data_IF_781920895580
#
_entry.id   IF_781920895580
#
_cell.length_a   1.000
_cell.length_b   1.000
_cell.length_c   1.000
_cell.angle_alpha   90.00
_cell.angle_beta   90.00
_cell.angle_gamma   90.00
#
_symmetry.space_group_name_H-M   'P 1'
#
loop_
_entity.id
_entity.type
_entity.pdbx_description
1 polymer ?
#
# COMPACT_ATOMS: atom_id res chain seq x y z
N UNK A 1 19.60 16.17 -4.63
CA UNK A 1 19.22 15.06 -3.91
C UNK A 1 19.68 14.29 -5.65
N UNK A 2 20.83 13.55 -4.85
CA UNK A 2 21.29 11.90 -6.04
C UNK A 2 20.50 11.39 -6.88
N UNK A 3 19.99 11.21 -7.73
CA UNK A 3 19.20 10.23 -8.61
C UNK A 3 19.96 9.03 -8.34
N UNK A 4 19.74 7.75 -8.26
CA UNK A 4 19.67 6.40 -8.11
C UNK A 4 20.07 5.87 -9.86
N UNK A 5 21.11 6.35 -10.33
CA UNK A 5 21.38 6.02 -11.93
C UNK A 5 21.57 4.75 -11.40
N UNK A 6 21.06 3.87 -12.45
CA UNK A 6 21.72 2.56 -13.22
C UNK A 6 22.56 3.07 -13.77
N UNK A 7 23.72 2.69 -13.47
CA UNK A 7 25.00 2.56 -14.45
C UNK A 7 24.69 1.92 -15.77
N UNK A 8 25.17 2.08 -17.01
CA UNK A 8 25.17 1.52 -17.98
C UNK A 8 23.53 1.07 -18.69
N UNK A 9 22.85 2.00 -18.17
CA UNK A 9 21.59 1.87 -18.70
C UNK A 9 21.06 2.92 -19.70
N UNK A 10 20.34 2.20 -20.54
CA UNK A 10 19.76 2.59 -21.27
C UNK A 10 19.86 3.99 -21.95
N UNK A 11 20.06 4.29 -23.69
CA UNK A 11 19.75 5.73 -23.78
C UNK A 11 18.71 6.59 -23.79
N UNK A 12 18.59 7.81 -23.41
CA UNK A 12 17.53 8.63 -23.07
C UNK A 12 16.08 7.85 -23.94
N UNK A 13 16.46 7.51 -25.48
CA UNK A 13 15.44 6.97 -26.31
C UNK A 13 14.68 5.96 -26.02
N UNK A 14 15.46 5.07 -25.36
CA UNK A 14 15.64 3.47 -25.24
C UNK A 14 14.42 3.68 -23.44
N UNK A 15 14.51 4.69 -22.82
CA UNK A 15 13.72 4.97 -21.46
C UNK A 15 12.41 4.90 -21.61
N UNK A 16 10.99 4.46 -21.06
CA UNK A 16 9.91 4.83 -21.15
C UNK A 16 9.53 5.34 -20.22
N UNK A 17 8.86 6.38 -20.37
CA UNK A 17 8.63 7.69 -18.67
C UNK A 17 6.99 7.13 -18.89
N UNK A 18 6.63 6.32 -17.56
CA UNK A 18 4.77 5.75 -17.03
C UNK A 18 4.69 6.57 -15.76
N UNK A 19 3.76 8.00 -16.14
CA UNK A 19 3.38 8.40 -15.19
C UNK A 19 2.60 7.37 -14.07
N UNK A 20 2.59 7.55 -12.75
CA UNK A 20 1.71 6.56 -11.77
C UNK A 20 1.73 7.32 -10.43
N UNK A 21 1.06 7.12 -9.28
CA UNK A 21 1.23 7.64 -7.58
C UNK A 21 1.95 6.04 -7.02
N UNK A 22 2.80 6.92 -5.89
CA UNK A 22 3.63 6.20 -5.15
C UNK A 22 2.97 5.52 -4.42
N UNK A 23 3.00 4.36 -3.21
CA UNK A 23 2.36 3.62 -3.28
C UNK A 23 2.95 3.27 -1.42
N UNK A 24 3.67 3.75 -1.28
CA UNK A 24 4.30 4.01 -0.03
C UNK A 24 3.54 4.58 1.04
N UNK A 25 2.74 5.72 1.06
CA UNK A 25 1.90 6.00 2.09
C UNK A 25 1.03 7.38 1.48
N UNK A 26 0.02 7.29 2.50
CA UNK A 26 -1.50 7.95 2.29
C UNK A 26 -1.01 9.70 1.30
N UNK A 27 0.06 9.87 1.15
CA UNK A 27 0.74 11.04 0.51
C UNK A 27 0.04 11.49 -0.87
N UNK A 28 0.37 10.09 -1.61
CA UNK A 28 0.01 10.06 -2.77
C UNK A 28 1.15 10.61 -4.02
N UNK A 29 1.84 11.09 -3.70
CA UNK A 29 3.16 11.79 -4.65
C UNK A 29 2.72 11.17 -6.13
N UNK A 30 2.67 11.93 -6.90
CA UNK A 30 2.81 12.16 -7.85
C UNK A 30 4.57 11.45 -8.85
N UNK A 31 4.54 10.28 -9.47
CA UNK A 31 5.74 9.69 -9.52
C UNK A 31 5.57 9.61 -11.34
N UNK A 32 7.33 9.75 -11.84
CA UNK A 32 7.52 9.22 -13.13
C UNK A 32 8.67 8.17 -13.14
N UNK A 33 7.55 7.11 -13.38
CA UNK A 33 8.77 5.63 -13.48
C UNK A 33 9.73 5.89 -14.95
N UNK A 34 10.73 5.99 -14.89
CA UNK A 34 11.74 5.25 -16.12
C UNK A 34 11.86 3.74 -16.05
N UNK A 35 11.61 3.17 -17.18
CA UNK A 35 11.73 1.84 -17.62
C UNK A 35 12.64 1.79 -18.97
N UNK A 36 13.44 1.07 -18.98
CA UNK A 36 14.19 0.42 -19.48
C UNK A 36 13.43 -0.89 -20.33
N UNK A 37 14.56 -1.91 -21.32
CA UNK A 37 14.66 -3.17 -21.49
C UNK A 37 14.49 -4.40 -19.96
N UNK A 38 15.57 -3.41 -18.50
CA UNK A 38 16.08 -4.46 -17.81
C UNK A 38 14.91 -4.16 -16.87
N UNK A 39 13.93 -2.81 -16.66
CA UNK A 39 12.80 -2.80 -15.59
C UNK A 39 12.90 -1.29 -15.36
N UNK A 40 12.96 -1.14 -13.98
CA UNK A 40 12.91 0.44 -13.77
C UNK A 40 14.43 0.36 -13.70
N UNK A 41 14.85 2.28 -14.37
CA UNK A 41 15.72 2.37 -14.06
C UNK A 41 15.98 3.46 -13.17
N UNK A 42 14.60 4.45 -12.81
CA UNK A 42 14.92 5.23 -11.68
C UNK A 42 13.45 5.67 -11.66
N UNK A 43 13.46 6.54 -11.07
CA UNK A 43 11.42 7.21 -10.33
C UNK A 43 12.27 8.64 -10.33
N UNK A 44 11.08 9.54 -11.08
CA UNK A 44 11.19 11.35 -10.74
C UNK A 44 9.96 11.45 -10.32
N UNK A 45 9.89 12.83 -10.05
CA UNK A 45 8.46 13.77 -10.30
C UNK A 45 8.93 14.85 -10.62
N UNK A 46 7.62 15.66 -11.14
CA UNK A 46 7.65 16.67 -12.09
C UNK A 46 7.36 17.83 -11.51
N UNK A 47 7.95 19.11 -11.28
CA UNK A 47 7.83 20.22 -10.87
C UNK A 47 5.94 20.71 -10.94
N UNK A 48 5.47 21.46 -10.18
CA UNK A 48 3.86 21.44 -10.03
C UNK A 48 2.92 20.40 -10.45
N UNK A 49 3.78 18.67 -10.15
CA UNK A 49 2.61 17.54 -10.11
C UNK A 49 2.07 17.74 -8.12
N UNK A 50 1.09 17.48 -8.09
CA UNK A 50 0.17 17.93 -6.86
C UNK A 50 -0.06 16.47 -6.35
N UNK A 51 0.34 16.01 -5.13
CA UNK A 51 0.43 17.02 -4.08
C UNK A 51 2.09 17.30 -4.00
N UNK A 52 2.92 16.83 -4.35
CA UNK A 52 4.54 16.59 -4.22
C UNK A 52 5.40 17.49 -4.87
N UNK A 53 4.44 18.53 -5.97
CA UNK A 53 5.32 19.50 -6.33
C UNK A 53 6.69 19.36 -6.84
N UNK A 54 7.35 17.64 -7.39
CA UNK A 54 8.21 17.68 -8.22
C UNK A 54 9.15 17.08 -6.59
N UNK A 55 9.07 16.93 -5.31
CA UNK A 55 9.71 16.37 -4.18
C UNK A 55 9.21 14.89 -3.86
N UNK A 56 10.15 14.26 -4.03
CA UNK A 56 9.78 12.61 -3.47
C UNK A 56 10.83 12.02 -2.31
N UNK A 57 10.00 11.94 -1.29
CA UNK A 57 11.02 10.94 -0.02
C UNK A 57 11.71 10.19 -0.42
N UNK A 58 13.00 9.64 0.95
CA UNK A 58 13.68 8.87 0.19
C UNK A 58 13.24 7.30 -0.41
N UNK A 59 11.83 6.46 -0.04
CA UNK A 59 11.32 6.02 -0.27
C UNK A 59 10.97 6.00 -1.40
N UNK A 60 9.86 7.00 -1.99
CA UNK A 60 9.43 7.18 -2.97
C UNK A 60 10.37 7.25 -4.58
N UNK A 61 11.51 7.69 -4.09
CA UNK A 61 12.68 7.67 -5.13
C UNK A 61 13.35 6.61 -5.21
N UNK A 62 14.09 5.74 -4.39
CA UNK A 62 15.14 5.12 -4.25
C UNK A 62 14.79 3.46 -4.06
N UNK A 63 13.49 3.28 -2.80
CA UNK A 63 13.18 2.31 -2.57
C UNK A 63 12.36 1.21 -3.76
N UNK A 64 12.73 0.86 -4.68
CA UNK A 64 11.84 0.57 -6.06
C UNK A 64 12.17 -0.62 -6.08
N UNK A 65 13.67 -1.10 -5.96
CA UNK A 65 14.11 -2.53 -6.10
C UNK A 65 13.44 -3.94 -5.64
N UNK A 66 12.60 -3.62 -4.44
CA UNK A 66 11.87 -4.64 -4.16
C UNK A 66 10.90 -5.27 -5.56
N UNK A 67 10.46 -4.34 -6.39
CA UNK A 67 9.59 -4.47 -7.44
C UNK A 67 9.58 -5.67 -8.43
N UNK A 68 11.24 -5.88 -8.42
CA UNK A 68 12.08 -6.96 -9.25
C UNK A 68 12.69 -7.55 -8.74
N UNK A 69 12.32 -8.00 -7.55
CA UNK A 69 13.44 -8.67 -6.15
C UNK A 69 12.80 -10.03 -6.76
N UNK A 70 14.29 -11.04 -6.76
CA UNK A 70 13.41 -12.46 -6.89
C UNK A 70 12.72 -13.18 -6.03
N UNK A 71 12.84 -13.18 -4.74
CA UNK A 71 12.00 -13.27 -3.99
C UNK A 71 10.71 -12.58 -3.60
N UNK A 72 10.51 -11.67 -4.50
CA UNK A 72 9.04 -11.35 -4.52
C UNK A 72 7.90 -12.46 -5.24
N UNK A 73 6.89 -12.48 -3.94
CA UNK A 73 5.59 -13.14 -4.41
C UNK A 73 4.99 -12.79 -5.10
N UNK A 74 5.23 -13.06 -6.45
CA UNK A 74 3.81 -13.25 -7.40
C UNK A 74 2.61 -13.86 -7.66
N UNK A 75 2.83 -14.98 -7.03
CA UNK A 75 1.63 -15.55 -7.19
C UNK A 75 1.18 -16.28 -5.55
N UNK A 76 -0.30 -16.52 -5.63
CA UNK A 76 -0.70 -17.13 -4.13
C UNK A 76 0.30 -18.14 -3.69
N UNK A 77 0.04 -18.62 -2.73
CA UNK A 77 1.18 -19.60 -2.20
C UNK A 77 0.13 -20.02 -0.59
N UNK A 78 0.11 -21.40 -0.54
CA UNK A 78 -0.77 -22.46 0.01
C UNK A 78 0.09 -23.44 1.05
N UNK A 79 -0.37 -23.33 2.46
CA UNK A 79 0.60 -24.35 3.15
C UNK A 79 0.04 -25.73 3.04
N UNK A 80 0.84 -26.53 2.54
CA UNK A 80 0.72 -27.97 2.62
C UNK A 80 1.76 -28.97 3.03
N UNK A 81 1.64 -29.57 4.14
CA UNK A 81 2.30 -30.31 5.07
C UNK A 81 3.70 -29.84 5.43
N UNK A 82 3.52 -28.37 5.97
CA UNK A 82 4.25 -27.57 6.55
C UNK A 82 4.76 -26.43 5.86
N UNK A 83 4.97 -26.41 4.39
CA UNK A 83 5.72 -25.87 3.18
C UNK A 83 4.59 -24.61 2.54
N UNK A 84 5.28 -24.00 2.52
CA UNK A 84 4.48 -22.96 1.18
C UNK A 84 5.00 -23.54 -0.22
N UNK A 85 3.86 -23.57 -0.64
CA UNK A 85 3.85 -23.98 -2.48
C UNK A 85 2.69 -23.13 -3.00
N UNK A 86 2.86 -22.83 -4.16
CA UNK A 86 2.64 -22.16 -5.17
C UNK A 86 1.02 -22.71 -5.68
N UNK A 87 0.02 -21.73 -5.45
CA UNK A 87 -1.33 -21.92 -5.99
C UNK A 87 -2.30 -21.33 -6.36
N UNK A 88 -3.33 -21.68 -7.74
CA UNK A 88 -3.73 -20.85 -8.13
C UNK A 88 -4.92 -19.74 -7.02
N UNK A 89 -5.04 -18.87 -7.91
CA UNK A 89 -6.11 -18.00 -6.96
C UNK A 89 -7.37 -18.73 -6.60
N UNK A 90 -8.03 -19.46 -7.32
CA UNK A 90 -9.09 -20.15 -6.98
C UNK A 90 -9.19 -21.14 -5.90
N UNK A 91 -8.31 -21.49 -5.75
CA UNK A 91 -7.53 -22.12 -4.94
C UNK A 91 -7.48 -21.74 -3.76
N UNK A 92 -6.56 -20.86 -3.67
CA UNK A 92 -6.43 -19.61 -2.52
C UNK A 92 -7.74 -19.51 -2.08
N UNK A 93 -8.55 -19.03 -2.94
CA UNK A 93 -9.73 -18.27 -2.52
C UNK A 93 -10.95 -19.21 -1.50
N UNK A 94 -10.49 -20.46 -2.61
CA UNK A 94 -11.20 -21.84 -1.71
C UNK A 94 -10.79 -22.38 -0.55
N UNK A 95 -9.33 -22.41 0.13
CA UNK A 95 -9.20 -22.48 1.22
C UNK A 95 -9.35 -21.43 2.66
N UNK A 96 -9.33 -20.35 1.91
CA UNK A 96 -9.69 -19.29 2.94
C UNK A 96 -11.09 -18.73 3.07
N UNK A 97 -12.11 -19.12 2.34
CA UNK A 97 -13.45 -19.44 2.32
C UNK A 97 -13.71 -20.39 3.26
N UNK A 98 -13.36 -21.19 3.02
CA UNK A 98 -13.38 -22.79 3.60
C UNK A 98 -13.04 -22.75 5.18
N UNK A 99 -12.10 -22.18 5.81
CA UNK A 99 -11.00 -21.46 6.85
C UNK A 99 -12.06 -20.49 7.39
N UNK A 100 -12.41 -19.47 6.86
CA UNK A 100 -13.45 -18.28 7.31
C UNK A 100 -14.40 -18.61 7.78
N UNK A 101 -15.61 -19.58 6.95
CA UNK A 101 -16.60 -20.40 7.35
C UNK A 101 -16.34 -20.94 8.48
N UNK A 102 -15.53 -22.21 9.30
CA UNK A 102 -15.42 -22.94 10.03
C UNK A 102 -14.73 -22.24 10.60
N UNK A 103 -14.22 -21.05 11.36
CA UNK A 103 -14.30 -20.56 12.46
C UNK A 103 -15.76 -19.63 13.06
N UNK A 104 -16.19 -18.95 11.70
CA UNK A 104 -17.67 -18.51 12.03
C UNK A 104 -18.30 -19.15 12.51
N UNK A 105 -18.53 -20.38 11.87
CA UNK A 105 -19.27 -21.57 12.60
C UNK A 105 -19.18 -22.22 13.59
N UNK A 106 -17.66 -22.54 13.98
CA UNK A 106 -17.29 -22.59 15.72
C UNK A 106 -17.14 -21.53 16.56
N UNK A 107 -16.82 -20.59 16.33
CA UNK A 107 -16.39 -19.35 16.94
C UNK A 107 -17.34 -18.25 17.01
N UNK A 108 -18.17 -18.20 16.19
CA UNK A 108 -19.08 -17.26 16.12
C UNK A 108 -18.28 -15.58 15.05
N UNK A 109 -18.70 -14.88 14.39
CA UNK A 109 -18.89 -13.56 13.56
C UNK A 109 -17.56 -12.90 14.02
N UNK A 110 -17.44 -12.54 15.44
CA UNK A 110 -16.78 -11.77 16.26
C UNK A 110 -15.35 -12.32 16.94
N UNK A 111 -15.28 -14.10 16.55
CA UNK A 111 -13.58 -14.24 16.52
C UNK A 111 -13.01 -13.86 15.72
N UNK A 112 -13.41 -13.08 14.21
CA UNK A 112 -12.65 -12.77 13.03
C UNK A 112 -12.61 -11.42 13.22
N UNK A 113 -11.14 -10.16 13.19
CA UNK A 113 -10.60 -9.21 13.40
C UNK A 113 -10.09 -9.02 11.98
N UNK A 114 -10.10 -7.71 11.56
CA UNK A 114 -9.32 -7.06 10.48
C UNK A 114 -8.68 -5.82 10.47
N UNK A 115 -7.70 -5.69 10.02
CA UNK A 115 -6.51 -4.55 10.51
C UNK A 115 -6.27 -4.16 8.93
N UNK A 116 -7.16 -2.87 8.48
CA UNK A 116 -5.99 -2.06 7.39
C UNK A 116 -5.34 -0.87 7.31
N UNK A 117 -4.56 -0.61 6.45
CA UNK A 117 -3.48 0.10 6.27
C UNK A 117 -4.08 1.79 5.71
N UNK A 118 -2.98 2.61 6.16
CA UNK A 118 -2.86 3.56 5.05
C UNK A 118 -1.37 3.45 4.08
N UNK A 119 -1.14 2.71 4.22
CA UNK A 119 -0.46 1.59 2.71
C UNK A 119 -1.23 1.45 1.64
N UNK A 120 -2.59 0.97 1.84
CA UNK A 120 -3.06 0.23 1.24
C UNK A 120 -4.18 1.34 0.78
N UNK A 121 -4.49 1.31 -1.19
CA UNK A 121 -5.38 2.12 -1.31
C UNK A 121 -6.90 2.19 -0.87
N UNK A 122 -7.55 3.35 -1.12
CA UNK A 122 -9.10 3.85 -0.81
C UNK A 122 -9.78 2.55 -1.16
N UNK A 123 -9.56 2.08 -2.44
CA UNK A 123 -10.63 0.58 -2.83
C UNK A 123 -10.33 -0.79 -1.67
N UNK A 124 -8.71 -0.63 -1.60
CA UNK A 124 -8.20 -1.76 -0.84
C UNK A 124 -9.08 -1.91 0.46
N UNK A 125 -8.99 -0.56 1.34
CA UNK A 125 -9.96 -0.56 2.84
C UNK A 125 -11.28 -0.61 2.40
N UNK A 126 -11.87 0.34 1.48
CA UNK A 126 -13.40 -0.26 1.22
C UNK A 126 -13.53 -1.55 1.23
N UNK A 127 -13.43 -2.48 0.60
CA UNK A 127 -13.58 -3.30 0.40
C UNK A 127 -12.97 -4.81 1.05
N UNK A 128 -12.00 -4.18 2.28
CA UNK A 128 -11.86 -5.08 3.36
C UNK A 128 -13.09 -4.76 4.19
N UNK A 129 -13.30 -3.67 5.03
CA UNK A 129 -14.25 -3.20 5.41
C UNK A 129 -16.06 -3.90 4.99
N UNK A 130 -16.11 -3.59 3.38
CA UNK A 130 -17.50 -4.19 2.72
C UNK A 130 -17.45 -5.63 3.37
N UNK A 131 -16.21 -6.43 3.26
CA UNK A 131 -16.15 -8.05 3.37
C UNK A 131 -16.47 -8.39 4.98
N UNK A 132 -15.75 -7.52 5.79
CA UNK A 132 -15.88 -7.62 7.03
C UNK A 132 -17.28 -7.59 7.54
N UNK A 133 -18.31 -6.14 7.44
CA UNK A 133 -19.46 -6.70 7.51
C UNK A 133 -20.63 -7.09 7.01
N UNK A 134 -20.30 -6.93 5.69
CA UNK A 134 -21.29 -8.28 4.51
C UNK A 134 -21.51 -9.31 4.83
N UNK A 135 -20.10 -9.70 4.76
CA UNK A 135 -19.78 -11.35 4.27
C UNK A 135 -19.68 -11.55 5.54
N UNK A 136 -18.77 -11.22 6.42
CA UNK A 136 -18.16 -12.17 7.73
C UNK A 136 -19.45 -11.91 8.76
N UNK A 137 -19.96 -10.34 8.83
CA UNK A 137 -20.90 -9.97 9.40
C UNK A 137 -20.38 -9.07 10.66
N UNK A 138 -19.15 -9.11 11.15
CA UNK A 138 -18.53 -8.60 12.28
C UNK A 138 -18.00 -6.70 11.80
N UNK A 139 -18.46 -5.86 13.04
CA UNK A 139 -17.58 -4.51 13.15
C UNK A 139 -15.85 -4.98 13.57
N UNK A 140 -15.66 -6.04 13.71
CA UNK A 140 -14.04 -6.18 14.23
C UNK A 140 -13.11 -5.69 13.43
N UNK A 141 -13.24 -4.69 12.90
CA UNK A 141 -11.93 -3.89 12.04
C UNK A 141 -11.48 -2.68 12.34
N UNK A 142 -10.06 -2.46 12.21
CA UNK A 142 -9.58 -1.07 12.63
C UNK A 142 -8.16 -1.24 11.51
N UNK A 143 -7.32 -0.11 11.77
CA UNK A 143 -6.12 0.37 10.72
C UNK A 143 -4.76 0.36 11.47
N UNK A 144 -3.88 0.45 11.20
CA UNK A 144 -3.04 0.41 11.77
C UNK A 144 -2.61 0.89 12.09
N UNK A 145 -2.51 2.80 12.12
CA UNK A 145 -2.58 3.96 12.64
C UNK A 145 -3.41 4.39 13.60
N UNK A 146 -4.14 3.40 14.14
CA UNK A 146 -4.80 3.47 15.20
C UNK A 146 -4.06 3.78 16.36
N UNK A 147 -2.99 2.89 16.53
CA UNK A 147 -1.98 2.73 17.61
C UNK A 147 -1.12 3.67 17.01
N UNK A 148 -0.12 4.08 16.24
CA UNK A 148 0.77 4.89 15.94
C UNK A 148 0.41 6.41 15.67
N UNK A 149 -0.80 6.80 15.64
CA UNK A 149 -1.61 7.87 15.09
C UNK A 149 -2.44 8.57 16.01
N UNK A 150 -3.39 7.48 16.76
CA UNK A 150 -4.35 7.95 18.15
C UNK A 150 -3.66 9.34 18.84
N UNK A 151 -2.19 9.29 19.29
CA UNK A 151 -1.65 10.13 20.34
C UNK A 151 -2.17 11.50 19.89
N UNK A 152 -1.53 11.81 18.43
CA UNK A 152 -1.24 12.77 17.29
C UNK A 152 -3.16 13.28 17.69
N UNK A 153 -3.92 12.55 17.36
CA UNK A 153 -5.23 12.52 17.25
C UNK A 153 -5.72 13.58 18.40
N UNK A 154 -5.77 12.83 19.55
CA UNK A 154 -6.03 12.97 20.63
C UNK A 154 -5.66 14.41 21.32
N UNK A 155 -4.39 14.55 21.13
CA UNK A 155 -3.43 16.16 21.51
C UNK A 155 -4.20 17.35 20.68
N UNK A 156 -4.44 16.55 19.49
CA UNK A 156 -4.95 17.75 18.58
C UNK A 156 -6.69 18.13 18.56
N UNK A 157 -7.28 16.89 19.08
CA UNK A 157 -8.75 17.54 19.41
C UNK A 157 -8.56 17.87 21.00
N UNK A 158 -7.94 17.67 21.76
CA UNK A 158 -7.73 18.13 22.82
C UNK A 158 -7.21 19.59 22.72
N UNK A 159 -6.73 20.34 21.88
CA UNK A 159 -5.84 21.47 21.36
C UNK A 159 -6.66 22.47 20.92
N UNK A 160 -7.04 21.88 19.78
CA UNK A 160 -7.44 22.73 18.71
C UNK A 160 -9.19 22.22 18.62
N UNK A 161 -9.70 21.37 19.16
CA UNK A 161 -10.95 20.81 19.18
C UNK A 161 -11.59 20.25 17.83
N UNK A 162 -10.02 19.74 16.96
CA UNK A 162 -10.13 19.21 15.68
C UNK A 162 -8.97 18.04 15.60
N UNK A 163 -9.36 17.43 15.12
CA UNK A 163 -7.87 15.85 14.83
C UNK A 163 -8.01 15.68 13.52
N UNK A 164 -8.41 16.60 12.92
CA UNK A 164 -7.79 16.79 11.37
C UNK A 164 -6.53 17.79 10.97
N UNK A 165 -6.01 17.92 10.08
CA UNK A 165 -5.56 19.48 9.17
C UNK A 165 -6.33 20.55 8.83
N UNK A 166 -6.14 21.33 9.07
CA UNK A 166 -6.32 22.95 9.04
C UNK A 166 -5.99 23.74 8.24
N UNK A 167 -4.89 23.02 7.09
CA UNK A 167 -4.36 23.47 6.18
C UNK A 167 -4.14 23.36 5.30
N UNK A 168 -4.61 23.57 4.05
CA UNK A 168 -4.26 22.67 2.46
C UNK A 168 -2.37 22.23 2.25
N UNK A 169 -2.27 21.45 1.36
CA UNK A 169 -0.96 21.27 1.08
C UNK A 169 -0.14 22.01 0.33
N UNK A 170 -0.83 22.86 -0.07
CA UNK A 170 -0.59 23.79 -0.85
C UNK A 170 0.01 25.29 -0.24
N UNK A 171 -0.28 25.56 0.74
CA UNK A 171 0.07 26.50 1.86
C UNK A 171 1.04 26.19 2.66
N UNK A 172 1.61 25.08 2.34
CA UNK A 172 3.54 24.66 2.52
C UNK A 172 4.40 24.85 2.14
N UNK A 173 4.16 26.31 1.96
CA UNK A 173 5.12 27.29 0.96
C UNK A 173 6.50 28.03 2.12
#
# INVERSE_FOLDING_TARGET
LYEKQAMGRGRPYQVKKVRSTCGYCSIGCQIDIHVDQQGISKITSEVGSTPNNGNLCMKGRFAYDFINHPDRLDTPMVRRNGNLEKASWEEAYSVISKKLKGIKSKHGKDSISFIGSGRCTNEENYLMQKFARAAIGTNNIDQSETECHAPTLNALRSTLGLSTTTNSIEEIS
#
